data_IF_886799294991
#
_entry.id   IF_886799294991
#
_cell.length_a   1.000
_cell.length_b   1.000
_cell.length_c   1.000
_cell.angle_alpha   90.00
_cell.angle_beta   90.00
_cell.angle_gamma   90.00
#
_symmetry.space_group_name_H-M   'P 1'
#
loop_
_entity.id
_entity.type
_entity.pdbx_description
1 polymer ?
#
# COMPACT_ATOMS: atom_id res chain seq x y z
N UNK A 1 -18.46 0.85 17.75
CA UNK A 1 -17.30 0.65 17.91
C UNK A 1 -16.32 1.18 17.47
N UNK A 2 -14.92 1.67 17.35
CA UNK A 2 -14.36 2.11 16.35
C UNK A 2 -13.81 1.69 15.64
N UNK A 3 -13.93 1.68 14.26
CA UNK A 3 -13.56 0.67 12.96
C UNK A 3 -11.99 0.71 13.45
N UNK A 4 -11.63 -0.64 12.73
CA UNK A 4 -10.11 -1.19 12.88
C UNK A 4 -8.87 -0.29 11.87
N UNK A 5 -7.97 -0.33 12.58
CA UNK A 5 -6.84 0.69 11.45
C UNK A 5 -6.11 -0.73 10.60
N UNK A 6 -6.22 -0.51 9.24
CA UNK A 6 -5.79 -1.56 8.29
C UNK A 6 -4.35 -0.93 7.71
N UNK A 7 -3.44 -1.45 7.67
CA UNK A 7 -2.35 -1.38 7.08
C UNK A 7 -2.06 -2.59 5.54
N UNK A 8 -2.08 -2.05 4.55
CA UNK A 8 -1.86 -2.88 3.23
C UNK A 8 -0.93 -2.61 2.54
N UNK A 9 -0.29 -3.70 2.38
CA UNK A 9 1.63 -3.83 1.22
C UNK A 9 1.07 -4.99 0.54
N UNK A 10 2.14 -4.77 -0.41
CA UNK A 10 2.21 -5.90 -1.39
C UNK A 10 3.99 -5.52 -1.95
N UNK A 11 4.46 -6.15 -2.94
CA UNK A 11 6.11 -6.52 -3.15
C UNK A 11 5.65 -5.91 -5.14
N UNK A 12 4.88 -6.14 -5.53
CA UNK A 12 3.98 -5.63 -6.84
C UNK A 12 3.81 -4.31 -7.22
N UNK A 13 4.16 -3.35 -6.25
CA UNK A 13 3.86 -1.96 -6.40
C UNK A 13 2.29 -1.42 -6.12
N UNK A 14 1.95 0.10 -6.03
CA UNK A 14 0.88 0.36 -5.58
C UNK A 14 0.01 -0.21 -6.74
N UNK A 15 0.42 0.15 -7.91
CA UNK A 15 -0.80 0.49 -8.83
C UNK A 15 -1.39 -1.20 -9.21
N UNK A 16 -0.84 -2.60 -8.77
CA UNK A 16 -0.83 -4.01 -9.51
C UNK A 16 -2.65 -3.85 -9.04
N UNK A 17 -3.15 -4.94 -9.73
CA UNK A 17 -4.46 -5.38 -9.77
C UNK A 17 -5.24 -5.88 -8.72
N UNK A 18 -4.18 -6.80 -7.71
CA UNK A 18 -4.40 -7.29 -6.68
C UNK A 18 -4.55 -6.64 -5.51
N UNK A 19 -3.25 -5.80 -5.19
CA UNK A 19 -3.98 -4.85 -3.95
C UNK A 19 -4.93 -3.59 -3.98
N UNK A 20 -5.28 -2.86 -5.45
CA UNK A 20 -6.12 -2.85 -5.77
C UNK A 20 -7.39 -3.07 -5.25
N UNK A 21 -7.85 -4.57 -5.76
CA UNK A 21 -8.71 -5.40 -5.30
C UNK A 21 -9.18 -5.10 -4.09
N UNK A 22 -7.88 -5.58 -3.29
CA UNK A 22 -7.94 -5.87 -2.11
C UNK A 22 -8.47 -4.11 -0.82
N UNK A 23 -7.70 -2.87 -1.46
CA UNK A 23 -8.36 -2.22 -0.73
C UNK A 23 -9.56 -1.65 -0.57
N UNK A 24 -10.18 -1.77 -2.11
CA UNK A 24 -11.68 -1.90 -2.35
C UNK A 24 -12.31 -2.60 -1.77
N UNK A 25 -12.29 -3.76 -1.29
CA UNK A 25 -13.01 -4.91 -0.54
C UNK A 25 -12.26 -4.22 1.08
N UNK A 26 -11.42 -3.87 1.41
CA UNK A 26 -10.92 -3.89 2.78
C UNK A 26 -11.85 -2.15 3.30
N UNK A 27 -12.06 -1.28 2.69
CA UNK A 27 -13.05 -0.10 2.77
C UNK A 27 -13.85 0.06 3.61
N UNK A 28 -14.81 -1.55 3.57
CA UNK A 28 -15.82 -1.67 3.99
C UNK A 28 -15.34 -1.88 5.50
N UNK A 29 -14.48 -2.67 6.32
CA UNK A 29 -14.22 -3.24 7.02
C UNK A 29 -13.24 -2.33 8.12
N UNK A 30 -13.06 -1.04 7.75
CA UNK A 30 -11.61 -0.53 8.56
C UNK A 30 -11.23 1.13 8.01
N UNK A 31 -10.68 1.55 8.61
CA UNK A 31 -9.54 2.90 8.57
C UNK A 31 -8.86 2.15 7.33
N UNK A 32 -8.30 2.23 5.97
CA UNK A 32 -7.39 1.40 5.54
C UNK A 32 -6.05 2.80 5.13
N UNK A 33 -4.72 2.30 5.34
CA UNK A 33 -3.91 3.31 4.80
C UNK A 33 -3.07 2.03 4.20
N UNK A 34 -2.42 2.37 2.89
CA UNK A 34 -1.97 1.72 1.96
C UNK A 34 -0.50 2.21 1.96
N UNK A 35 0.74 1.22 1.85
CA UNK A 35 2.12 1.74 1.66
C UNK A 35 2.55 0.95 0.73
N UNK A 36 2.71 1.07 -0.73
CA UNK A 36 3.76 0.14 -1.40
C UNK A 36 4.72 0.74 -2.22
N UNK A 37 5.32 -0.02 -2.80
CA UNK A 37 6.78 0.29 -3.68
C UNK A 37 5.71 1.06 -5.01
N UNK A 38 6.79 1.48 -5.92
CA UNK A 38 6.35 2.87 -7.18
C UNK A 38 6.17 1.62 -8.13
N UNK A 39 6.80 0.28 -8.33
CA UNK A 39 6.89 -0.99 -8.98
C UNK A 39 7.34 -1.77 -8.89
N UNK A 40 7.06 -3.36 -9.20
CA UNK A 40 7.24 -4.49 -8.48
C UNK A 40 8.76 -4.82 -7.69
N UNK A 41 8.80 -5.34 -6.87
CA UNK A 41 9.85 -5.82 -6.08
C UNK A 41 10.27 -6.99 -6.14
N UNK A 42 10.62 -7.65 -7.64
CA UNK A 42 10.62 -9.23 -7.77
C UNK A 42 11.88 -9.54 -7.16
N UNK A 43 11.75 -10.97 -6.75
CA UNK A 43 13.13 -11.54 -5.89
C UNK A 43 13.93 -10.57 -4.91
N UNK A 44 13.60 -9.56 -4.27
CA UNK A 44 14.19 -9.10 -3.31
C UNK A 44 14.20 -9.83 -1.88
N UNK A 45 13.43 -10.85 -1.36
CA UNK A 45 13.44 -11.23 -0.19
C UNK A 45 12.84 -10.31 0.86
N UNK A 46 13.66 -10.74 1.88
CA UNK A 46 13.55 -9.64 2.86
C UNK A 46 14.76 -8.74 2.95
N UNK A 47 15.39 -7.91 1.68
CA UNK A 47 16.39 -7.22 1.69
C UNK A 47 15.61 -5.73 2.76
N UNK A 48 16.60 -5.06 3.20
CA UNK A 48 17.09 -3.93 3.39
C UNK A 48 17.76 -3.06 3.10
N UNK A 49 17.22 -1.41 2.81
CA UNK A 49 17.64 -0.72 2.21
C UNK A 49 18.60 0.07 3.20
N UNK A 50 19.90 -0.11 3.01
CA UNK A 50 20.89 0.46 4.07
C UNK A 50 21.63 2.26 3.67
N UNK A 51 21.82 1.89 2.87
CA UNK A 51 22.92 3.31 1.92
C UNK A 51 22.46 4.04 1.07
N UNK A 52 20.43 3.86 1.43
CA UNK A 52 20.30 5.31 0.43
C UNK A 52 18.69 5.94 1.21
N UNK A 53 18.90 6.85 0.88
CA UNK A 53 16.90 7.25 1.55
C UNK A 53 15.95 6.50 0.88
N UNK A 54 14.73 6.51 1.53
CA UNK A 54 13.59 6.17 1.07
C UNK A 54 12.46 7.46 0.91
N UNK A 55 12.28 7.34 -0.21
CA UNK A 55 11.04 8.46 -0.01
C UNK A 55 9.39 8.03 0.34
N UNK A 56 8.72 8.70 0.55
CA UNK A 56 7.62 8.23 1.14
C UNK A 56 6.73 9.64 0.76
N UNK A 57 5.57 9.30 -0.93
CA UNK A 57 5.10 10.17 -0.81
C UNK A 57 3.78 9.67 -1.01
N UNK A 58 2.89 10.90 -0.47
CA UNK A 58 1.03 10.67 -0.77
C UNK A 58 0.95 10.87 -2.28
N UNK A 59 -0.19 9.58 -2.40
CA UNK A 59 -0.46 9.72 -3.74
C UNK A 59 -2.21 9.55 -3.70
N UNK A 60 -3.00 9.90 -4.66
CA UNK A 60 -4.01 9.79 -5.09
C UNK A 60 -4.41 9.13 -6.12
N UNK A 61 -4.79 7.87 -6.32
CA UNK A 61 -4.84 6.75 -7.51
C UNK A 61 -6.37 7.19 -7.91
N UNK A 62 -7.48 6.56 -7.01
CA UNK A 62 -8.90 6.98 -6.78
C UNK A 62 -9.39 7.82 -5.77
N UNK A 63 -10.87 7.84 -6.01
CA UNK A 63 -11.51 8.54 -5.29
C UNK A 63 -11.88 7.54 -4.14
N UNK A 64 -11.30 6.57 -3.37
CA UNK A 64 -11.64 5.65 -2.23
C UNK A 64 -11.28 6.29 -0.88
N UNK A 65 -11.61 5.77 0.49
CA UNK A 65 -11.46 6.81 1.48
C UNK A 65 -10.10 6.58 1.70
N UNK A 66 -9.30 5.44 0.90
CA UNK A 66 -8.16 5.15 1.95
C UNK A 66 -6.73 5.92 1.74
N UNK A 67 -5.88 6.21 2.59
CA UNK A 67 -4.53 7.06 2.45
C UNK A 67 -3.63 6.08 1.54
N UNK A 68 -3.12 6.83 0.86
CA UNK A 68 -1.79 6.28 -0.06
C UNK A 68 -0.91 6.94 -0.21
N UNK A 69 0.24 6.16 -0.06
CA UNK A 69 1.50 5.94 0.12
C UNK A 69 2.45 4.78 -1.12
#
# INVERSE_FOLDING_TARGET
>A
MKKPLILIVNDDGINAPGIRKLISIMNDFGEVVVVAPDGPQSGKGHAITIESTIRCDKVIIDDGPQTEY
#
